data_IF_685850735836
#
_entry.id   IF_685850735836
#
_cell.length_a   1.000
_cell.length_b   1.000
_cell.length_c   1.000
_cell.angle_alpha   90.00
_cell.angle_beta   90.00
_cell.angle_gamma   90.00
#
_symmetry.space_group_name_H-M   'P 1'
#
loop_
_entity.id
_entity.type
_entity.pdbx_description
1 polymer ?
2 non-polymer ?
3 non-polymer ?
4 water ?
#
# COMPACT_ATOMS: atom_id res chain seq x y z
N UNK A 8 5.45 -16.64 -24.28
CA UNK A 8 4.42 -15.71 -23.86
C UNK A 8 3.93 -15.91 -22.44
N UNK A 9 2.78 -16.58 -22.29
CA UNK A 9 2.33 -16.97 -20.95
C UNK A 9 3.34 -17.89 -20.28
N UNK A 10 3.79 -18.92 -21.00
CA UNK A 10 4.79 -19.86 -20.50
C UNK A 10 5.91 -19.14 -19.76
N UNK A 11 6.45 -18.11 -20.40
CA UNK A 11 7.46 -17.27 -19.75
C UNK A 11 6.90 -16.64 -18.48
N UNK A 12 5.64 -16.18 -18.52
CA UNK A 12 5.03 -15.57 -17.33
C UNK A 12 4.72 -16.62 -16.26
N UNK A 13 4.25 -17.80 -16.65
CA UNK A 13 4.06 -18.86 -15.66
C UNK A 13 5.40 -19.25 -15.04
N UNK A 14 6.48 -19.24 -15.83
CA UNK A 14 7.79 -19.55 -15.29
C UNK A 14 8.16 -18.54 -14.21
N UNK A 15 7.93 -17.24 -14.47
CA UNK A 15 8.23 -16.24 -13.44
C UNK A 15 7.43 -16.52 -12.17
N UNK A 16 6.13 -16.81 -12.32
CA UNK A 16 5.30 -17.08 -11.15
C UNK A 16 5.83 -18.30 -10.38
N UNK A 17 6.27 -19.33 -11.09
CA UNK A 17 6.77 -20.53 -10.42
C UNK A 17 8.05 -20.22 -9.66
N UNK A 18 8.96 -19.50 -10.29
CA UNK A 18 10.15 -18.97 -9.61
C UNK A 18 9.75 -18.23 -8.35
N UNK A 19 8.83 -17.26 -8.48
CA UNK A 19 8.45 -16.48 -7.30
C UNK A 19 8.08 -17.38 -6.15
N UNK A 20 7.33 -18.47 -6.42
CA UNK A 20 6.93 -19.38 -5.35
C UNK A 20 8.12 -19.92 -4.56
N UNK A 21 9.29 -20.08 -5.19
CA UNK A 21 10.42 -20.75 -4.52
C UNK A 21 10.83 -20.08 -3.21
N UNK A 22 10.56 -18.78 -3.07
CA UNK A 22 10.88 -18.05 -1.85
C UNK A 22 9.67 -17.87 -0.93
N UNK A 23 8.67 -18.75 -1.08
CA UNK A 23 7.50 -18.74 -0.21
C UNK A 23 7.81 -19.19 1.22
N UNK A 24 8.91 -19.90 1.44
CA UNK A 24 9.31 -20.23 2.80
C UNK A 24 10.23 -19.17 3.39
N UNK A 25 10.89 -18.42 2.52
CA UNK A 25 11.78 -17.36 2.95
C UNK A 25 11.01 -16.18 3.55
N UNK A 26 9.91 -15.79 2.92
CA UNK A 26 9.16 -14.64 3.42
C UNK A 26 8.32 -15.03 4.63
N UNK A 27 7.96 -16.31 4.77
CA UNK A 27 7.14 -16.72 5.90
C UNK A 27 7.93 -16.73 7.19
N UNK A 28 9.20 -17.14 7.15
CA UNK A 28 10.02 -17.08 8.35
C UNK A 28 10.48 -15.65 8.65
N UNK A 29 10.70 -14.83 7.60
CA UNK A 29 11.04 -13.44 7.80
C UNK A 29 9.89 -12.65 8.41
N UNK A 30 8.66 -12.94 7.98
CA UNK A 30 7.47 -12.30 8.54
C UNK A 30 7.11 -12.84 9.92
N UNK A 31 7.37 -14.13 10.18
CA UNK A 31 7.20 -14.63 11.54
C UNK A 31 8.10 -13.89 12.49
N UNK A 32 9.25 -13.44 11.99
CA UNK A 32 10.17 -12.67 12.78
C UNK A 32 9.69 -11.24 12.97
N UNK A 33 8.99 -10.69 11.96
CA UNK A 33 8.30 -9.43 12.14
C UNK A 33 7.19 -9.56 13.18
N UNK A 34 6.42 -10.65 13.11
CA UNK A 34 5.28 -10.82 14.00
C UNK A 34 5.71 -10.76 15.47
N UNK A 35 6.77 -11.49 15.82
CA UNK A 35 7.20 -11.54 17.19
C UNK A 35 7.54 -10.17 17.74
N UNK A 36 8.13 -9.30 16.91
CA UNK A 36 8.44 -7.95 17.33
C UNK A 36 7.16 -7.12 17.44
N UNK A 37 6.26 -7.23 16.46
CA UNK A 37 5.05 -6.41 16.50
C UNK A 37 4.17 -6.80 17.67
N UNK A 38 4.02 -8.11 17.93
CA UNK A 38 3.30 -8.52 19.12
C UNK A 38 3.91 -7.92 20.36
N UNK A 39 5.24 -7.97 20.44
CA UNK A 39 5.93 -7.36 21.57
C UNK A 39 5.62 -5.88 21.66
N UNK A 40 5.56 -5.18 20.52
CA UNK A 40 5.34 -3.75 20.60
C UNK A 40 3.91 -3.43 21.04
N UNK A 41 2.94 -4.20 20.55
CA UNK A 41 1.55 -3.96 20.94
C UNK A 41 1.40 -4.02 22.45
N UNK A 42 2.02 -5.00 23.11
CA UNK A 42 1.94 -5.09 24.56
C UNK A 42 2.43 -3.81 25.21
N UNK A 43 3.69 -3.44 24.94
CA UNK A 43 4.30 -2.32 25.63
C UNK A 43 3.56 -1.00 25.37
N UNK A 44 2.91 -0.89 24.20
CA UNK A 44 2.14 0.32 23.91
C UNK A 44 0.82 0.35 24.67
N UNK A 45 0.20 -0.80 24.90
CA UNK A 45 -1.04 -0.81 25.68
C UNK A 45 -0.79 -0.60 27.20
N UNK A 46 0.46 -0.26 27.54
CA UNK A 46 0.82 0.19 28.87
C UNK A 46 0.95 1.70 28.97
N UNK A 47 0.79 2.42 27.87
CA UNK A 47 0.87 3.86 27.88
C UNK A 47 -0.53 4.45 27.81
N UNK A 48 -0.68 5.66 28.38
CA UNK A 48 -1.98 6.30 28.44
C UNK A 48 -2.46 6.71 27.05
N UNK A 49 -1.56 7.30 26.25
CA UNK A 49 -1.96 7.78 24.94
C UNK A 49 -2.38 6.62 24.02
N UNK A 50 -1.59 5.56 24.01
CA UNK A 50 -1.78 4.48 23.05
C UNK A 50 -2.48 3.28 23.65
N UNK A 51 -3.16 3.43 24.78
CA UNK A 51 -3.64 2.25 25.49
C UNK A 51 -4.55 1.38 24.61
N UNK A 52 -5.30 2.00 23.71
CA UNK A 52 -6.27 1.25 22.94
C UNK A 52 -5.78 0.79 21.57
N UNK A 53 -4.46 0.75 21.39
CA UNK A 53 -3.95 0.35 20.09
C UNK A 53 -4.33 -1.09 19.82
N UNK A 54 -4.37 -1.41 18.54
CA UNK A 54 -4.42 -2.77 18.05
C UNK A 54 -3.74 -2.85 16.69
N UNK A 55 -3.70 -4.06 16.15
CA UNK A 55 -3.21 -4.23 14.81
C UNK A 55 -4.39 -4.13 13.83
N UNK A 56 -4.16 -3.43 12.72
CA UNK A 56 -5.16 -3.31 11.66
C UNK A 56 -5.27 -4.63 10.90
N UNK A 57 -6.44 -5.29 11.02
CA UNK A 57 -6.69 -6.71 10.74
C UNK A 57 -6.08 -7.63 11.81
N UNK A 65 -2.35 -7.21 4.64
CA UNK A 65 -2.39 -5.98 5.47
C UNK A 65 -0.91 -5.83 5.87
N UNK A 66 0.02 -6.49 5.14
CA UNK A 66 1.49 -6.52 5.40
C UNK A 66 2.23 -6.78 4.10
N UNK A 67 3.57 -6.78 4.08
CA UNK A 67 4.37 -7.20 2.88
C UNK A 67 4.19 -6.29 1.65
N UNK A 68 5.28 -5.71 1.17
CA UNK A 68 5.27 -4.83 -0.03
C UNK A 68 6.27 -5.37 -1.06
N UNK A 69 7.57 -5.25 -0.78
CA UNK A 69 8.62 -5.82 -1.61
C UNK A 69 9.32 -6.92 -0.83
N UNK A 70 10.18 -7.74 -1.46
CA UNK A 70 10.97 -8.71 -0.69
C UNK A 70 11.84 -8.03 0.36
N UNK A 71 11.80 -8.57 1.58
CA UNK A 71 12.49 -8.03 2.76
C UNK A 71 11.93 -6.70 3.24
N UNK A 72 10.77 -6.28 2.75
CA UNK A 72 10.18 -5.00 3.13
C UNK A 72 8.76 -5.24 3.59
N UNK A 73 8.50 -5.00 4.88
CA UNK A 73 7.20 -5.31 5.47
C UNK A 73 6.52 -4.07 6.00
N UNK A 74 5.20 -4.16 6.11
CA UNK A 74 4.37 -3.03 6.52
C UNK A 74 3.29 -3.50 7.51
N UNK A 75 3.32 -3.00 8.74
CA UNK A 75 2.27 -3.20 9.73
C UNK A 75 1.64 -1.85 10.06
N UNK A 76 0.35 -1.87 10.42
CA UNK A 76 -0.37 -0.66 10.81
C UNK A 76 -0.92 -0.85 12.21
N UNK A 77 -0.63 0.10 13.08
CA UNK A 77 -1.11 0.08 14.46
C UNK A 77 -2.31 1.01 14.53
N UNK A 78 -3.51 0.44 14.53
CA UNK A 78 -4.68 1.30 14.60
C UNK A 78 -4.86 1.87 16.01
N UNK A 79 -5.52 3.02 16.08
CA UNK A 79 -5.78 3.67 17.37
C UNK A 79 -7.23 4.12 17.39
N UNK A 80 -8.03 3.49 18.25
CA UNK A 80 -9.39 3.96 18.46
C UNK A 80 -9.36 5.32 19.17
N UNK A 81 -10.13 6.27 18.63
CA UNK A 81 -10.09 7.68 19.05
C UNK A 81 -11.53 8.19 19.12
N UNK A 82 -11.88 9.14 20.01
CA UNK A 82 -13.24 9.69 19.95
C UNK A 82 -13.48 10.45 18.67
N UNK A 83 -14.68 11.01 18.54
CA UNK A 83 -15.18 11.50 17.25
C UNK A 83 -14.29 12.60 16.68
N UNK A 84 -13.97 12.45 15.41
CA UNK A 84 -13.02 13.27 14.69
C UNK A 84 -13.80 14.25 13.84
N UNK A 85 -13.28 15.46 13.70
CA UNK A 85 -13.74 16.41 12.70
C UNK A 85 -12.57 16.79 11.84
N UNK A 86 -12.72 16.67 10.52
CA UNK A 86 -11.61 16.94 9.63
C UNK A 86 -11.76 18.30 8.96
N UNK A 87 -10.62 18.92 8.66
CA UNK A 87 -10.58 20.11 7.83
C UNK A 87 -9.55 19.87 6.74
N UNK A 88 -10.02 19.80 5.50
CA UNK A 88 -9.15 19.50 4.37
C UNK A 88 -8.07 20.56 4.23
N UNK A 89 -6.80 20.13 4.23
CA UNK A 89 -5.67 21.04 4.10
C UNK A 89 -5.52 21.49 2.66
N UNK A 90 -5.78 22.77 2.39
CA UNK A 90 -5.67 23.36 1.06
C UNK A 90 -6.72 22.70 0.16
N UNK A 91 -6.39 22.56 -1.13
CA UNK A 91 -7.17 21.75 -2.06
C UNK A 91 -6.44 20.46 -2.39
N UNK A 92 -5.72 19.93 -1.41
CA UNK A 92 -5.13 18.59 -1.49
C UNK A 92 -6.11 17.62 -0.87
N UNK A 93 -6.73 16.78 -1.69
CA UNK A 93 -7.89 16.04 -1.27
C UNK A 93 -7.60 14.99 -0.21
N UNK A 94 -6.33 14.68 0.06
CA UNK A 94 -5.97 13.57 0.93
C UNK A 94 -5.53 13.99 2.32
N UNK A 95 -4.97 15.20 2.49
CA UNK A 95 -4.36 15.61 3.76
C UNK A 95 -5.29 16.52 4.55
N UNK A 96 -5.37 16.28 5.86
CA UNK A 96 -6.39 16.89 6.71
C UNK A 96 -5.79 17.31 8.06
N UNK A 97 -6.51 18.18 8.78
CA UNK A 97 -6.30 18.46 10.20
C UNK A 97 -7.33 17.71 11.02
N UNK A 98 -7.07 17.56 12.32
CA UNK A 98 -7.87 16.70 13.17
C UNK A 98 -8.24 17.42 14.45
N UNK A 99 -9.52 17.29 14.87
CA UNK A 99 -9.97 17.92 16.10
C UNK A 99 -11.22 17.22 16.64
N UNK A 100 -11.32 17.17 17.97
CA UNK A 100 -12.47 16.63 18.71
C UNK A 100 -13.63 17.62 18.72
N UNK A 109 -5.52 11.98 24.93
CA UNK A 109 -4.77 12.38 23.72
C UNK A 109 -4.47 13.88 23.83
N UNK A 110 -5.08 14.52 24.82
CA UNK A 110 -4.87 15.96 25.09
C UNK A 110 -3.43 16.39 24.80
N UNK A 111 -2.46 15.79 25.48
CA UNK A 111 -1.05 16.22 25.34
C UNK A 111 -0.68 16.63 23.93
N UNK A 112 -1.29 16.05 22.90
CA UNK A 112 -0.82 16.33 21.51
C UNK A 112 -1.54 17.52 20.87
N UNK A 113 -2.40 18.20 21.63
CA UNK A 113 -3.10 19.34 21.07
C UNK A 113 -2.16 20.51 20.81
N UNK A 114 -2.34 21.17 19.67
CA UNK A 114 -1.73 22.47 19.37
C UNK A 114 -2.87 23.47 19.15
N UNK A 115 -3.51 23.84 20.25
CA UNK A 115 -4.79 24.54 20.18
C UNK A 115 -5.94 23.54 20.24
N UNK A 116 -6.78 23.57 19.21
CA UNK A 116 -7.85 22.57 19.04
C UNK A 116 -7.42 21.43 18.10
N UNK A 117 -6.25 21.56 17.44
CA UNK A 117 -5.76 20.62 16.43
C UNK A 117 -4.92 19.53 17.09
N UNK A 118 -5.13 18.28 16.66
CA UNK A 118 -4.32 17.16 17.14
C UNK A 118 -3.09 17.05 16.22
N UNK A 119 -1.92 17.17 16.82
CA UNK A 119 -0.69 17.28 16.03
C UNK A 119 -0.26 15.91 15.55
N UNK A 120 -0.15 15.76 14.23
CA UNK A 120 0.44 14.56 13.66
C UNK A 120 1.90 14.45 14.07
N UNK A 121 2.69 15.47 13.77
CA UNK A 121 4.10 15.51 14.16
C UNK A 121 4.29 15.17 15.64
N UNK A 122 3.42 15.69 16.51
CA UNK A 122 3.62 15.39 17.93
C UNK A 122 3.22 13.97 18.26
N UNK A 123 2.10 13.49 17.71
CA UNK A 123 1.67 12.14 18.02
C UNK A 123 2.58 11.10 17.37
N UNK A 124 3.20 11.45 16.26
CA UNK A 124 4.18 10.56 15.65
C UNK A 124 5.49 10.53 16.42
N UNK A 125 5.78 11.55 17.23
CA UNK A 125 7.06 11.57 17.96
C UNK A 125 6.99 10.72 19.24
N UNK A 126 5.86 10.75 19.95
CA UNK A 126 5.73 9.91 21.13
C UNK A 126 5.65 8.43 20.76
N UNK A 127 5.06 8.11 19.60
CA UNK A 127 5.14 6.78 19.02
C UNK A 127 6.61 6.38 18.84
N UNK A 128 7.30 7.07 17.92
CA UNK A 128 8.70 6.73 17.60
C UNK A 128 9.55 6.63 18.86
N UNK A 129 9.26 7.49 19.85
CA UNK A 129 9.97 7.45 21.12
C UNK A 129 9.80 6.10 21.81
N UNK A 130 8.56 5.66 22.00
CA UNK A 130 8.31 4.46 22.80
C UNK A 130 8.99 3.27 22.17
N UNK A 131 9.01 3.23 20.83
CA UNK A 131 9.52 2.07 20.11
C UNK A 131 11.04 2.04 20.17
N UNK A 132 11.67 3.22 20.14
CA UNK A 132 13.13 3.27 20.23
C UNK A 132 13.62 2.77 21.59
N UNK A 133 12.97 3.22 22.67
CA UNK A 133 13.41 2.79 23.99
C UNK A 133 13.24 1.30 24.16
N UNK A 134 12.13 0.76 23.68
CA UNK A 134 11.76 -0.59 24.01
C UNK A 134 12.17 -1.56 22.92
N UNK A 135 13.11 -1.17 22.07
CA UNK A 135 13.75 -2.07 21.13
C UNK A 135 15.18 -2.44 21.56
N UNK A 136 15.84 -1.61 22.37
CA UNK A 136 17.16 -1.96 22.90
C UNK A 136 17.09 -3.23 23.76
N UNK A 137 16.24 -3.22 24.78
CA UNK A 137 15.96 -4.43 25.56
C UNK A 137 15.34 -5.51 24.69
N UNK A 138 14.85 -6.59 25.29
CA UNK A 138 14.66 -7.89 24.64
C UNK A 138 15.77 -8.11 23.61
N UNK A 139 17.02 -8.07 24.10
CA UNK A 139 18.21 -8.31 23.28
C UNK A 139 18.15 -9.64 22.55
N UNK A 140 17.29 -10.56 22.99
CA UNK A 140 17.02 -11.85 22.37
C UNK A 140 17.16 -11.82 20.85
N UNK A 141 16.40 -10.94 20.18
CA UNK A 141 16.49 -10.67 18.75
C UNK A 141 17.34 -9.41 18.52
N UNK A 142 18.05 -9.39 17.39
CA UNK A 142 18.98 -8.33 17.06
C UNK A 142 18.29 -7.35 16.10
N UNK A 143 17.80 -6.23 16.64
CA UNK A 143 16.99 -5.27 15.90
C UNK A 143 17.60 -3.87 16.03
N UNK A 144 17.43 -3.06 15.00
CA UNK A 144 17.88 -1.66 15.01
C UNK A 144 16.72 -0.78 14.59
N UNK A 145 16.51 0.31 15.33
CA UNK A 145 15.54 1.31 14.92
C UNK A 145 16.16 2.27 13.91
N UNK A 146 15.37 2.67 12.93
CA UNK A 146 15.86 3.46 11.82
C UNK A 146 14.84 4.55 11.53
N UNK A 147 15.31 5.65 10.93
CA UNK A 147 14.43 6.57 10.23
C UNK A 147 14.81 6.53 8.76
N UNK A 148 13.83 6.27 7.89
CA UNK A 148 14.11 6.07 6.48
C UNK A 148 14.02 7.38 5.67
N UNK A 149 12.84 7.99 5.60
CA UNK A 149 12.62 9.07 4.65
C UNK A 149 11.78 10.18 5.29
N UNK A 150 11.91 11.38 4.72
CA UNK A 150 11.01 12.45 5.07
C UNK A 150 9.65 12.29 4.42
N UNK A 151 8.66 12.93 5.03
CA UNK A 151 7.28 12.70 4.65
C UNK A 151 6.66 11.57 5.45
N UNK A 152 7.18 10.34 5.26
CA UNK A 152 6.68 9.03 5.67
C UNK A 152 6.14 8.96 7.10
N UNK A 153 5.02 8.29 7.32
CA UNK A 153 4.48 8.10 8.68
C UNK A 153 4.96 6.83 9.34
N UNK A 154 5.78 6.06 8.64
CA UNK A 154 6.25 4.78 9.12
C UNK A 154 7.48 4.94 9.99
N UNK A 155 7.41 4.40 11.21
CA UNK A 155 8.60 4.17 12.03
C UNK A 155 9.21 2.83 11.62
N UNK A 156 10.41 2.89 11.06
CA UNK A 156 10.95 1.79 10.28
C UNK A 156 12.04 1.07 11.09
N UNK A 157 11.81 -0.20 11.37
CA UNK A 157 12.75 -1.08 12.05
C UNK A 157 13.53 -1.90 11.04
N UNK A 158 14.64 -2.48 11.50
CA UNK A 158 15.44 -3.43 10.70
C UNK A 158 15.81 -4.60 11.60
N UNK A 159 15.21 -5.75 11.34
CA UNK A 159 15.40 -6.95 12.14
C UNK A 159 16.55 -7.74 11.53
N UNK A 160 17.60 -7.95 12.31
CA UNK A 160 18.76 -8.74 11.91
C UNK A 160 19.24 -8.36 10.50
N UNK A 161 19.46 -7.06 10.32
CA UNK A 161 19.98 -6.44 9.09
C UNK A 161 19.59 -7.18 7.82
N UNK A 162 18.29 -7.47 7.65
CA UNK A 162 17.79 -8.09 6.43
C UNK A 162 16.30 -7.83 6.28
N UNK A 163 15.57 -8.03 7.37
CA UNK A 163 14.12 -7.86 7.40
C UNK A 163 13.83 -6.48 7.97
N UNK A 164 13.37 -5.57 7.12
CA UNK A 164 12.90 -4.26 7.56
C UNK A 164 11.37 -4.22 7.58
N UNK A 165 10.80 -3.69 8.67
CA UNK A 165 9.36 -3.53 8.82
C UNK A 165 9.02 -2.05 8.93
N UNK A 166 7.93 -1.65 8.28
CA UNK A 166 7.35 -0.32 8.40
C UNK A 166 6.18 -0.41 9.37
N UNK A 167 6.33 0.14 10.58
CA UNK A 167 5.23 0.26 11.53
C UNK A 167 4.64 1.66 11.40
N UNK A 168 3.36 1.74 11.06
CA UNK A 168 2.66 2.98 10.82
C UNK A 168 1.49 3.11 11.77
N UNK A 169 1.49 4.18 12.57
CA UNK A 169 0.36 4.45 13.45
C UNK A 169 -0.84 4.92 12.64
N UNK A 170 -2.05 4.59 13.11
CA UNK A 170 -3.24 4.88 12.32
C UNK A 170 -4.42 5.20 13.24
N UNK A 171 -4.83 6.47 13.24
CA UNK A 171 -6.07 6.88 13.87
C UNK A 171 -7.24 6.23 13.16
N UNK A 172 -8.18 5.70 13.95
CA UNK A 172 -9.42 5.14 13.41
C UNK A 172 -10.60 6.11 13.58
N UNK A 173 -11.32 6.36 12.49
CA UNK A 173 -12.54 7.17 12.55
C UNK A 173 -13.73 6.39 12.03
N UNK A 174 -14.67 6.06 12.90
CA UNK A 174 -15.88 5.41 12.43
C UNK A 174 -16.87 6.41 11.83
N UNK A 175 -16.37 7.52 11.28
CA UNK A 175 -17.19 8.54 10.63
C UNK A 175 -17.44 8.19 9.17
N UNK A 176 -18.45 8.83 8.58
CA UNK A 176 -18.61 8.79 7.13
C UNK A 176 -17.34 9.34 6.48
N UNK A 177 -16.94 8.72 5.37
CA UNK A 177 -15.70 9.09 4.72
C UNK A 177 -15.73 10.56 4.31
N UNK A 178 -14.57 11.20 4.19
CA UNK A 178 -14.52 12.57 3.69
C UNK A 178 -15.05 12.70 2.26
N UNK A 179 -15.49 13.92 1.94
CA UNK A 179 -16.13 14.21 0.67
C UNK A 179 -15.21 13.94 -0.53
N UNK A 180 -13.88 14.07 -0.37
CA UNK A 180 -13.02 13.79 -1.52
C UNK A 180 -13.05 12.32 -1.94
N UNK A 181 -13.68 11.45 -1.15
CA UNK A 181 -13.77 10.05 -1.50
C UNK A 181 -15.12 9.73 -2.09
N UNK A 182 -15.96 10.75 -2.30
CA UNK A 182 -17.31 10.55 -2.83
C UNK A 182 -17.29 9.84 -4.18
N UNK A 183 -16.38 10.25 -5.08
CA UNK A 183 -16.31 9.68 -6.41
C UNK A 183 -15.24 8.61 -6.54
N UNK A 184 -14.53 8.29 -5.46
CA UNK A 184 -13.59 7.19 -5.48
C UNK A 184 -14.27 5.83 -5.29
N UNK A 185 -13.43 4.81 -5.16
CA UNK A 185 -13.88 3.42 -5.02
C UNK A 185 -14.96 3.07 -6.04
N UNK A 186 -14.68 3.34 -7.32
CA UNK A 186 -15.67 3.11 -8.38
C UNK A 186 -15.74 1.62 -8.75
N UNK A 187 -16.31 0.84 -7.82
CA UNK A 187 -16.33 -0.61 -7.94
C UNK A 187 -17.69 -1.13 -8.38
N UNK A 188 -18.67 -0.23 -8.58
CA UNK A 188 -20.07 -0.62 -8.83
C UNK A 188 -20.21 -1.63 -9.95
N UNK A 189 -19.47 -1.46 -11.05
CA UNK A 189 -19.68 -2.35 -12.22
C UNK A 189 -18.92 -3.67 -12.07
N UNK A 190 -17.91 -3.70 -11.21
CA UNK A 190 -17.08 -4.90 -10.96
C UNK A 190 -17.59 -5.61 -9.72
N UNK A 191 -17.43 -4.98 -8.57
CA UNK A 191 -18.02 -5.55 -7.35
C UNK A 191 -19.37 -4.86 -7.28
N UNK A 192 -20.30 -5.34 -6.48
CA UNK A 192 -21.65 -4.74 -6.60
C UNK A 192 -21.79 -3.34 -6.00
N UNK A 193 -22.62 -2.49 -6.60
CA UNK A 193 -22.98 -1.27 -5.88
C UNK A 193 -23.27 -1.51 -4.39
N UNK A 194 -23.84 -2.67 -4.04
CA UNK A 194 -24.13 -2.89 -2.64
C UNK A 194 -22.85 -3.12 -1.84
N UNK A 195 -21.79 -3.62 -2.50
CA UNK A 195 -20.53 -3.87 -1.79
C UNK A 195 -19.82 -2.56 -1.50
N UNK A 196 -19.89 -1.60 -2.43
CA UNK A 196 -19.37 -0.26 -2.16
C UNK A 196 -20.04 0.35 -0.94
N UNK A 197 -21.34 0.08 -0.74
CA UNK A 197 -22.00 0.57 0.47
C UNK A 197 -21.46 -0.13 1.69
N UNK A 198 -21.30 -1.45 1.60
CA UNK A 198 -20.76 -2.19 2.74
C UNK A 198 -19.41 -1.65 3.15
N UNK A 199 -18.53 -1.44 2.16
CA UNK A 199 -17.17 -0.98 2.42
C UNK A 199 -17.13 0.46 2.95
N UNK A 200 -18.06 1.32 2.52
CA UNK A 200 -18.03 2.70 2.97
C UNK A 200 -18.77 2.89 4.27
N UNK A 201 -19.35 1.83 4.84
CA UNK A 201 -19.79 1.86 6.23
C UNK A 201 -18.68 1.48 7.20
N UNK A 202 -17.53 1.16 6.70
CA UNK A 202 -16.44 0.70 7.52
C UNK A 202 -15.57 1.88 7.90
N UNK A 203 -14.81 1.77 8.99
CA UNK A 203 -13.96 2.89 9.39
C UNK A 203 -13.01 3.26 8.27
N UNK A 204 -12.41 4.44 8.38
CA UNK A 204 -11.24 4.82 7.59
C UNK A 204 -10.14 5.29 8.53
N UNK A 205 -8.97 5.59 7.96
CA UNK A 205 -7.77 5.73 8.77
C UNK A 205 -6.96 6.93 8.36
N UNK A 206 -6.34 7.58 9.35
CA UNK A 206 -5.46 8.72 9.14
C UNK A 206 -4.07 8.37 9.63
N UNK A 207 -3.08 8.54 8.77
CA UNK A 207 -1.68 8.26 9.09
C UNK A 207 -0.96 9.59 9.17
N UNK A 208 -0.07 9.80 10.16
CA UNK A 208 0.66 11.06 10.28
C UNK A 208 1.73 11.20 9.21
N UNK A 209 1.29 11.27 7.96
CA UNK A 209 2.09 11.71 6.84
C UNK A 209 1.62 13.12 6.55
N UNK A 210 2.55 14.08 6.50
CA UNK A 210 2.18 15.49 6.61
C UNK A 210 2.11 16.23 5.28
N UNK A 211 3.00 15.94 4.33
CA UNK A 211 3.25 16.75 3.12
C UNK A 211 3.89 18.12 3.46
N UNK A 219 4.42 20.73 9.47
CA UNK A 219 2.96 20.75 9.41
C UNK A 219 2.40 19.60 10.24
N UNK A 220 1.21 19.79 10.82
CA UNK A 220 0.69 18.84 11.78
C UNK A 220 -0.52 18.12 11.17
N UNK A 221 -0.33 17.58 9.97
CA UNK A 221 -1.41 17.09 9.13
C UNK A 221 -1.30 15.59 8.92
N UNK A 222 -2.46 14.94 8.95
CA UNK A 222 -2.60 13.52 8.69
C UNK A 222 -3.19 13.32 7.30
N UNK A 223 -2.94 12.16 6.71
CA UNK A 223 -3.54 11.86 5.42
C UNK A 223 -4.29 10.55 5.45
N UNK A 224 -5.27 10.43 4.55
CA UNK A 224 -6.19 9.30 4.55
C UNK A 224 -5.46 8.03 4.17
N UNK A 225 -5.96 6.90 4.70
CA UNK A 225 -5.52 5.56 4.29
C UNK A 225 -6.70 4.62 4.30
N UNK A 226 -6.65 3.64 3.41
CA UNK A 226 -7.68 2.63 3.27
C UNK A 226 -7.06 1.25 2.99
N UNK A 227 -5.90 1.00 3.59
CA UNK A 227 -5.18 -0.24 3.33
C UNK A 227 -6.03 -1.44 3.68
N UNK A 228 -6.93 -1.29 4.64
CA UNK A 228 -7.78 -2.41 5.00
C UNK A 228 -8.78 -2.70 3.89
N UNK A 229 -9.30 -1.67 3.24
CA UNK A 229 -10.16 -1.87 2.07
C UNK A 229 -9.37 -2.42 0.90
N UNK A 230 -8.10 -2.02 0.75
CA UNK A 230 -7.33 -2.61 -0.32
C UNK A 230 -7.15 -4.09 -0.10
N UNK A 231 -7.05 -4.50 1.16
CA UNK A 231 -6.86 -5.92 1.44
C UNK A 231 -8.10 -6.72 1.08
N UNK A 232 -9.27 -6.14 1.31
CA UNK A 232 -10.52 -6.84 1.05
C UNK A 232 -10.81 -6.94 -0.45
N UNK A 233 -10.61 -5.86 -1.21
CA UNK A 233 -10.93 -5.98 -2.62
C UNK A 233 -9.89 -6.82 -3.36
N UNK A 234 -8.69 -6.99 -2.81
CA UNK A 234 -7.77 -7.97 -3.40
C UNK A 234 -8.15 -9.39 -3.04
N UNK A 235 -8.59 -9.64 -1.80
CA UNK A 235 -8.91 -11.01 -1.43
C UNK A 235 -10.30 -11.40 -1.85
N UNK A 236 -11.23 -10.46 -1.90
CA UNK A 236 -12.56 -10.70 -2.40
C UNK A 236 -12.77 -9.92 -3.70
N UNK A 237 -12.17 -10.43 -4.78
CA UNK A 237 -11.85 -9.62 -5.96
C UNK A 237 -12.70 -9.89 -7.20
N UNK A 238 -13.56 -10.93 -7.21
CA UNK A 238 -14.23 -11.30 -8.43
C UNK A 238 -15.65 -10.77 -8.54
N UNK A 239 -16.16 -10.70 -9.78
CA UNK A 239 -17.59 -10.41 -9.89
C UNK A 239 -18.40 -11.57 -9.30
N UNK A 240 -18.02 -12.80 -9.61
CA UNK A 240 -18.63 -13.92 -8.92
C UNK A 240 -18.18 -13.93 -7.47
N UNK A 241 -19.15 -14.07 -6.56
CA UNK A 241 -18.81 -14.28 -5.15
C UNK A 241 -17.87 -15.45 -4.96
N UNK A 242 -17.89 -16.42 -5.89
CA UNK A 242 -17.13 -17.66 -5.78
C UNK A 242 -15.92 -17.68 -6.72
N UNK A 243 -15.45 -16.50 -7.13
CA UNK A 243 -14.19 -16.45 -7.86
C UNK A 243 -13.08 -17.09 -7.04
N UNK A 244 -12.32 -17.98 -7.67
CA UNK A 244 -11.14 -18.61 -7.10
C UNK A 244 -11.43 -19.60 -5.99
N UNK A 245 -12.70 -19.93 -5.73
CA UNK A 245 -13.04 -20.96 -4.75
C UNK A 245 -13.23 -22.34 -5.37
N UNK A 246 -12.98 -22.51 -6.67
CA UNK A 246 -13.21 -23.81 -7.26
C UNK A 246 -12.56 -23.83 -8.63
N UNK A 247 -12.39 -25.05 -9.18
CA UNK A 247 -11.57 -25.24 -10.37
C UNK A 247 -12.20 -24.68 -11.63
N UNK A 248 -13.49 -24.35 -11.60
CA UNK A 248 -14.09 -23.76 -12.77
C UNK A 248 -13.89 -22.25 -12.84
N UNK A 249 -13.46 -21.61 -11.74
CA UNK A 249 -13.43 -20.15 -11.64
C UNK A 249 -12.06 -19.66 -11.16
N UNK A 250 -10.99 -19.96 -11.89
CA UNK A 250 -9.65 -19.46 -11.54
C UNK A 250 -9.34 -18.28 -12.43
N UNK A 251 -9.34 -17.07 -11.85
CA UNK A 251 -8.93 -15.89 -12.57
C UNK A 251 -7.43 -15.69 -12.39
N UNK A 252 -6.90 -14.67 -13.02
CA UNK A 252 -5.48 -14.38 -12.93
C UNK A 252 -5.24 -12.96 -12.43
N UNK A 253 -6.20 -12.42 -11.68
CA UNK A 253 -6.06 -11.08 -11.08
C UNK A 253 -4.84 -10.98 -10.18
N UNK A 254 -4.76 -11.84 -9.14
CA UNK A 254 -3.61 -11.77 -8.23
C UNK A 254 -2.31 -12.02 -8.98
N UNK A 255 -2.30 -13.02 -9.86
CA UNK A 255 -1.07 -13.25 -10.63
C UNK A 255 -0.66 -12.01 -11.37
N UNK A 256 -1.61 -11.32 -11.99
CA UNK A 256 -1.22 -10.15 -12.75
C UNK A 256 -0.61 -9.10 -11.87
N UNK A 257 -1.19 -8.89 -10.67
CA UNK A 257 -0.62 -7.88 -9.78
C UNK A 257 0.77 -8.30 -9.33
N UNK A 258 0.97 -9.61 -9.08
CA UNK A 258 2.30 -10.13 -8.79
C UNK A 258 3.31 -9.79 -9.88
N UNK A 259 2.96 -10.07 -11.14
CA UNK A 259 3.89 -9.81 -12.24
C UNK A 259 4.18 -8.33 -12.35
N UNK A 260 3.16 -7.50 -12.14
CA UNK A 260 3.36 -6.05 -12.17
C UNK A 260 4.31 -5.61 -11.07
N UNK A 261 4.00 -5.99 -9.82
CA UNK A 261 4.92 -5.71 -8.71
C UNK A 261 6.33 -6.18 -9.06
N UNK A 262 6.43 -7.37 -9.68
CA UNK A 262 7.74 -7.93 -9.96
C UNK A 262 8.43 -7.18 -11.08
N UNK A 263 7.67 -6.72 -12.07
CA UNK A 263 8.28 -5.95 -13.15
C UNK A 263 8.94 -4.69 -12.61
N UNK A 264 8.32 -4.06 -11.61
CA UNK A 264 8.86 -2.82 -11.07
C UNK A 264 10.11 -3.07 -10.24
N UNK A 265 10.09 -4.09 -9.39
CA UNK A 265 11.28 -4.43 -8.64
C UNK A 265 12.44 -4.73 -9.58
N UNK A 266 12.24 -5.66 -10.51
CA UNK A 266 13.32 -6.07 -11.41
C UNK A 266 13.91 -4.89 -12.16
N UNK A 267 13.05 -3.99 -12.63
CA UNK A 267 13.56 -2.78 -13.28
C UNK A 267 14.24 -1.85 -12.28
N UNK A 268 13.70 -1.72 -11.06
CA UNK A 268 14.37 -0.87 -10.08
C UNK A 268 15.76 -1.37 -9.75
N UNK A 269 16.02 -2.66 -9.91
CA UNK A 269 17.37 -3.20 -9.73
C UNK A 269 18.32 -2.70 -10.82
N UNK A 270 18.04 -3.08 -12.07
CA UNK A 270 18.83 -2.69 -13.23
C UNK A 270 19.21 -1.21 -13.22
N UNK A 271 18.22 -0.33 -13.16
CA UNK A 271 18.47 1.10 -13.26
C UNK A 271 18.82 1.74 -11.92
N UNK A 272 19.31 0.94 -10.96
CA UNK A 272 19.99 1.44 -9.77
C UNK A 272 21.47 1.70 -10.03
N UNK A 273 21.92 1.58 -11.29
CA UNK A 273 23.19 2.19 -11.69
C UNK A 273 23.11 3.71 -11.74
N UNK A 274 21.90 4.28 -11.74
CA UNK A 274 21.74 5.70 -11.52
C UNK A 274 20.63 6.02 -10.51
N UNK A 275 20.09 5.02 -9.82
CA UNK A 275 19.03 5.18 -8.82
C UNK A 275 18.02 6.24 -9.25
N UNK A 276 17.48 6.04 -10.45
CA UNK A 276 16.61 7.03 -11.06
C UNK A 276 15.15 6.62 -10.99
N UNK A 277 14.86 5.45 -10.43
CA UNK A 277 13.50 4.94 -10.33
C UNK A 277 13.03 4.82 -8.90
N UNK A 278 13.71 5.44 -7.95
CA UNK A 278 13.38 5.12 -6.57
C UNK A 278 12.05 5.71 -6.14
N UNK A 279 11.52 6.71 -6.86
CA UNK A 279 10.23 7.28 -6.46
C UNK A 279 9.05 6.34 -6.74
N UNK A 280 9.21 5.41 -7.67
CA UNK A 280 8.15 4.45 -8.00
C UNK A 280 8.09 3.32 -6.98
N UNK A 281 6.87 2.88 -6.67
CA UNK A 281 6.68 1.88 -5.64
C UNK A 281 5.52 0.97 -6.00
N UNK A 282 5.40 -0.12 -5.22
CA UNK A 282 4.38 -1.11 -5.47
C UNK A 282 2.97 -0.54 -5.29
N UNK A 283 2.81 0.53 -4.50
CA UNK A 283 1.50 1.18 -4.40
C UNK A 283 1.03 1.67 -5.77
N UNK A 284 1.92 2.30 -6.53
CA UNK A 284 1.57 2.70 -7.89
C UNK A 284 1.06 1.50 -8.69
N UNK A 285 1.81 0.40 -8.64
CA UNK A 285 1.42 -0.82 -9.33
C UNK A 285 0.07 -1.34 -8.82
N UNK A 286 -0.10 -1.37 -7.50
CA UNK A 286 -1.38 -1.80 -6.93
C UNK A 286 -2.51 -0.86 -7.32
N UNK A 287 -2.30 0.45 -7.18
CA UNK A 287 -3.31 1.42 -7.59
C UNK A 287 -3.71 1.23 -9.04
N UNK A 288 -2.72 1.11 -9.94
CA UNK A 288 -3.06 1.00 -11.34
C UNK A 288 -3.77 -0.31 -11.64
N UNK A 289 -3.47 -1.34 -10.87
CA UNK A 289 -4.13 -2.62 -11.10
C UNK A 289 -5.63 -2.55 -10.77
N UNK A 290 -5.97 -1.93 -9.63
CA UNK A 290 -7.39 -1.72 -9.28
C UNK A 290 -8.11 -1.00 -10.43
N UNK A 291 -7.48 0.05 -10.96
CA UNK A 291 -8.07 0.77 -12.09
C UNK A 291 -8.34 -0.15 -13.27
N UNK A 292 -7.43 -1.06 -13.57
CA UNK A 292 -7.67 -2.03 -14.65
C UNK A 292 -8.85 -2.95 -14.31
N UNK A 293 -8.96 -3.33 -13.02
CA UNK A 293 -10.05 -4.19 -12.58
C UNK A 293 -11.41 -3.51 -12.74
N UNK A 294 -11.45 -2.18 -12.57
CA UNK A 294 -12.66 -1.45 -12.88
C UNK A 294 -12.93 -1.46 -14.39
N UNK A 295 -11.89 -1.30 -15.21
CA UNK A 295 -12.10 -1.32 -16.64
C UNK A 295 -12.50 -2.70 -17.13
N UNK A 296 -12.12 -3.76 -16.42
CA UNK A 296 -12.34 -5.12 -16.89
C UNK A 296 -13.09 -5.87 -15.81
N UNK A 297 -14.37 -5.55 -15.63
CA UNK A 297 -15.07 -5.96 -14.41
C UNK A 297 -15.51 -7.40 -14.38
N UNK A 298 -15.46 -8.14 -15.49
CA UNK A 298 -15.99 -9.51 -15.48
C UNK A 298 -14.85 -10.48 -15.20
N UNK A 299 -15.17 -11.55 -14.49
CA UNK A 299 -14.17 -12.58 -14.31
C UNK A 299 -13.71 -13.11 -15.65
N UNK A 300 -14.60 -13.09 -16.64
CA UNK A 300 -14.26 -13.58 -17.98
C UNK A 300 -13.10 -12.80 -18.59
N UNK A 301 -12.93 -11.52 -18.23
CA UNK A 301 -11.75 -10.79 -18.68
C UNK A 301 -10.48 -11.14 -17.90
N UNK A 302 -10.56 -12.02 -16.90
CA UNK A 302 -9.36 -12.43 -16.19
C UNK A 302 -9.21 -13.94 -16.22
N UNK A 303 -9.68 -14.57 -17.30
CA UNK A 303 -9.50 -16.00 -17.43
C UNK A 303 -8.01 -16.32 -17.41
N UNK A 304 -7.65 -17.37 -16.67
CA UNK A 304 -6.23 -17.61 -16.45
C UNK A 304 -5.55 -18.11 -17.71
N UNK A 305 -6.30 -18.71 -18.63
CA UNK A 305 -5.76 -18.99 -19.96
C UNK A 305 -5.26 -17.73 -20.64
N UNK A 306 -5.84 -16.58 -20.29
CA UNK A 306 -5.49 -15.33 -20.94
C UNK A 306 -4.50 -14.53 -20.12
N UNK A 307 -3.72 -15.20 -19.27
CA UNK A 307 -2.72 -14.52 -18.44
C UNK A 307 -1.87 -13.54 -19.24
N UNK A 308 -1.44 -13.94 -20.44
CA UNK A 308 -0.64 -13.05 -21.27
C UNK A 308 -1.36 -11.77 -21.66
N UNK A 309 -2.59 -11.91 -22.15
CA UNK A 309 -3.35 -10.73 -22.53
C UNK A 309 -3.76 -9.90 -21.32
N UNK A 310 -4.16 -10.56 -20.24
CA UNK A 310 -4.45 -9.87 -18.98
C UNK A 310 -3.26 -9.04 -18.51
N UNK A 311 -2.05 -9.63 -18.55
CA UNK A 311 -0.86 -8.91 -18.14
C UNK A 311 -0.60 -7.72 -19.06
N UNK A 312 -0.80 -7.90 -20.37
CA UNK A 312 -0.70 -6.77 -21.28
C UNK A 312 -1.60 -5.62 -20.83
N UNK A 313 -2.90 -5.91 -20.60
CA UNK A 313 -3.86 -4.91 -20.13
C UNK A 313 -3.32 -4.05 -19.00
N UNK A 314 -2.67 -4.68 -18.02
CA UNK A 314 -2.14 -3.95 -16.86
C UNK A 314 -0.95 -3.11 -17.25
N UNK A 315 -0.08 -3.66 -18.09
CA UNK A 315 1.09 -2.91 -18.52
C UNK A 315 0.69 -1.75 -19.43
N UNK A 316 -0.28 -1.93 -20.33
CA UNK A 316 -0.61 -0.78 -21.20
C UNK A 316 -1.26 0.35 -20.40
N UNK A 317 -2.17 0.02 -19.47
CA UNK A 317 -2.77 1.07 -18.62
C UNK A 317 -1.72 1.77 -17.78
N UNK A 318 -0.75 1.01 -17.25
CA UNK A 318 0.25 1.62 -16.40
C UNK A 318 1.08 2.62 -17.19
N UNK A 319 1.55 2.20 -18.37
CA UNK A 319 2.16 3.09 -19.34
C UNK A 319 1.35 4.35 -19.55
N UNK A 320 0.07 4.19 -19.96
CA UNK A 320 -0.78 5.37 -20.15
C UNK A 320 -0.72 6.30 -18.94
N UNK A 321 -0.69 5.73 -17.73
CA UNK A 321 -0.61 6.57 -16.54
C UNK A 321 0.69 7.35 -16.50
N UNK A 322 1.80 6.65 -16.72
CA UNK A 322 3.09 7.32 -16.84
C UNK A 322 3.03 8.40 -17.92
N UNK A 323 2.74 8.01 -19.16
CA UNK A 323 2.89 8.94 -20.27
C UNK A 323 1.94 10.14 -20.14
N UNK A 324 0.77 9.95 -19.55
CA UNK A 324 -0.12 11.09 -19.28
C UNK A 324 0.15 11.76 -17.94
N UNK A 325 1.22 11.36 -17.25
CA UNK A 325 1.57 11.92 -15.95
C UNK A 325 0.36 11.97 -15.00
N UNK A 326 -0.37 10.85 -14.90
CA UNK A 326 -1.67 10.87 -14.21
C UNK A 326 -2.05 9.48 -13.70
N UNK A 327 -2.19 9.35 -12.37
CA UNK A 327 -2.59 8.09 -11.75
C UNK A 327 -3.40 8.41 -10.51
N UNK A 328 -4.71 8.20 -10.59
CA UNK A 328 -5.61 8.64 -9.52
C UNK A 328 -5.57 7.66 -8.36
N UNK A 329 -5.44 8.20 -7.16
CA UNK A 329 -5.75 7.41 -6.00
C UNK A 329 -7.13 6.77 -6.13
N UNK A 330 -7.17 5.45 -6.01
CA UNK A 330 -8.38 4.67 -6.14
C UNK A 330 -9.51 5.21 -5.27
N UNK A 331 -9.17 5.74 -4.09
CA UNK A 331 -10.19 6.25 -3.17
C UNK A 331 -10.32 7.76 -3.22
N UNK A 332 -9.30 8.47 -3.69
CA UNK A 332 -9.32 9.93 -3.77
C UNK A 332 -9.00 10.31 -5.21
N UNK A 333 -10.00 10.30 -6.12
CA UNK A 333 -9.76 10.61 -7.54
C UNK A 333 -8.92 11.84 -7.81
N UNK A 334 -9.20 12.96 -7.16
CA UNK A 334 -8.48 14.19 -7.46
C UNK A 334 -7.16 14.28 -6.72
N UNK A 335 -6.65 13.16 -6.22
CA UNK A 335 -5.29 13.11 -5.71
C UNK A 335 -4.45 12.34 -6.71
N UNK A 336 -3.54 13.04 -7.37
CA UNK A 336 -2.76 12.49 -8.48
C UNK A 336 -1.41 12.03 -7.96
N UNK A 337 -1.25 10.71 -7.83
CA UNK A 337 0.00 10.11 -7.40
C UNK A 337 1.14 10.38 -8.36
N UNK A 338 0.85 10.86 -9.56
CA UNK A 338 1.86 11.06 -10.59
C UNK A 338 1.98 12.51 -11.03
N UNK A 339 1.39 13.45 -10.28
CA UNK A 339 1.63 14.87 -10.55
C UNK A 339 3.12 15.22 -10.47
N UNK A 340 3.46 16.42 -10.98
CA UNK A 340 4.83 16.91 -10.89
C UNK A 340 5.28 17.08 -9.45
N UNK A 341 4.34 17.40 -8.56
CA UNK A 341 4.68 17.59 -7.15
C UNK A 341 5.49 16.42 -6.62
N UNK A 342 5.05 15.19 -6.93
CA UNK A 342 5.57 13.98 -6.30
C UNK A 342 6.72 13.36 -7.09
N UNK A 343 6.50 13.11 -8.37
CA UNK A 343 7.50 12.56 -9.25
C UNK A 343 7.75 13.56 -10.37
N UNK A 344 9.01 13.85 -10.66
CA UNK A 344 9.28 14.81 -11.71
C UNK A 344 9.12 14.16 -13.08
N UNK A 345 9.11 15.01 -14.12
CA UNK A 345 8.88 14.53 -15.48
C UNK A 345 10.02 13.62 -15.94
N UNK A 346 11.25 13.90 -15.52
CA UNK A 346 12.39 13.13 -15.98
C UNK A 346 12.25 11.66 -15.62
N UNK A 347 11.86 11.38 -14.37
CA UNK A 347 11.80 9.99 -13.91
C UNK A 347 10.69 9.22 -14.60
N UNK A 348 9.59 9.88 -14.96
CA UNK A 348 8.48 9.17 -15.57
C UNK A 348 8.74 8.88 -17.03
N UNK A 349 9.32 9.84 -17.76
CA UNK A 349 9.73 9.56 -19.13
C UNK A 349 10.71 8.40 -19.15
N UNK A 350 11.68 8.42 -18.24
CA UNK A 350 12.58 7.31 -17.99
C UNK A 350 11.84 5.97 -17.93
N UNK A 351 10.90 5.83 -16.98
CA UNK A 351 10.23 4.54 -16.80
C UNK A 351 9.30 4.20 -17.96
N UNK A 352 8.73 5.21 -18.63
CA UNK A 352 7.96 4.94 -19.83
C UNK A 352 8.82 4.25 -20.88
N UNK A 353 10.06 4.73 -21.06
CA UNK A 353 10.93 4.12 -22.05
C UNK A 353 11.30 2.70 -21.67
N UNK A 354 11.56 2.46 -20.38
CA UNK A 354 11.94 1.12 -19.96
C UNK A 354 10.78 0.14 -20.10
N UNK A 355 9.60 0.49 -19.58
CA UNK A 355 8.46 -0.40 -19.68
C UNK A 355 8.03 -0.58 -21.13
N UNK A 356 8.11 0.49 -21.94
CA UNK A 356 7.74 0.36 -23.35
C UNK A 356 8.63 -0.65 -24.08
N UNK A 357 9.95 -0.56 -23.85
CA UNK A 357 10.89 -1.51 -24.43
C UNK A 357 10.61 -2.91 -23.94
N UNK A 358 10.25 -3.01 -22.65
CA UNK A 358 9.97 -4.29 -22.04
C UNK A 358 8.80 -4.96 -22.72
N UNK A 359 7.70 -4.23 -22.90
CA UNK A 359 6.50 -4.79 -23.49
C UNK A 359 6.73 -5.12 -24.97
N UNK A 360 7.49 -4.28 -25.67
CA UNK A 360 7.69 -4.46 -27.10
C UNK A 360 8.53 -5.69 -27.42
N UNK A 361 9.16 -6.30 -26.42
CA UNK A 361 10.10 -7.38 -26.65
C UNK A 361 9.81 -8.61 -25.80
N UNK A 362 8.53 -8.81 -25.45
CA UNK A 362 8.10 -9.94 -24.63
C UNK A 362 8.95 -10.09 -23.37
N UNK A 363 9.38 -8.94 -22.81
CA UNK A 363 9.92 -8.78 -21.47
C UNK A 363 11.20 -9.58 -21.28
N UNK A 364 12.34 -9.15 -21.83
CA UNK A 364 13.62 -9.76 -21.50
C UNK A 364 13.99 -9.68 -20.04
N UNK A 365 13.41 -8.81 -19.20
CA UNK A 365 13.71 -8.89 -17.77
C UNK A 365 13.21 -10.20 -17.14
N UNK A 366 12.29 -10.90 -17.80
CA UNK A 366 11.75 -12.15 -17.27
C UNK A 366 12.46 -13.37 -17.86
N UNK A 367 13.70 -13.19 -18.32
CA UNK A 367 14.48 -14.27 -18.89
C UNK A 367 15.43 -14.87 -17.86
N UNK A 368 15.47 -16.20 -17.84
CA UNK A 368 16.42 -16.99 -17.05
C UNK A 368 16.55 -16.55 -15.58
X LIG B 1 -2.16 5.79 0.40
X LIG B 1 -1.16 3.16 2.50
X LIG B 1 -0.92 4.13 1.46
X LIG B 1 -2.05 4.80 1.31
X LIG B 1 -1.07 6.07 -0.36
X LIG B 1 0.08 5.40 -0.22
X LIG B 1 0.19 4.43 0.68
X LIG B 1 1.44 3.94 0.62
X LIG B 1 2.10 4.62 -0.34
X LIG B 1 1.25 5.54 -0.85
X LIG B 1 1.61 6.45 -1.89
X LIG B 1 2.15 7.75 -1.29
X LIG B 1 1.35 8.87 -1.69
X LIG B 1 3.56 7.88 -1.73
X LIG B 1 3.69 6.95 -2.84
X LIG B 1 5.05 6.23 -2.71
X LIG B 1 5.05 5.59 -1.38
X LIG B 1 6.37 4.59 -0.92
X LIG B 1 6.12 3.12 -1.17
X LIG B 1 6.92 4.95 0.66
X LIG B 1 6.58 6.38 0.95
X LIG B 1 7.72 7.27 0.64
X LIG B 1 8.93 6.66 1.10
X LIG B 1 7.45 8.49 1.48
X LIG B 1 6.73 9.57 0.76
X LIG B 1 6.00 9.07 -0.44
X LIG B 1 4.71 10.10 -0.79
X LIG B 1 3.93 9.26 -2.12
X LIG B 1 3.69 10.03 0.32
X LIG B 1 5.06 11.57 -0.94
X LIG B 1 6.65 8.00 2.62
X LIG B 1 6.38 6.60 2.32
X LIG B 1 4.95 6.32 2.72
X LIG B 1 3.99 7.26 2.53
X LIG B 1 2.82 6.76 2.99
X LIG B 1 4.37 5.25 3.30
X LIG B 1 3.04 5.53 3.46
X LIG B 1 2.11 4.49 4.10
X LIG B 1 2.64 3.23 4.52
X LIG B 1 4.05 2.95 4.35
X LIG B 1 4.61 1.67 4.76
X LIG B 1 4.94 3.94 3.74
X LIG B 1 0.95 4.75 4.23
X LIG B 1 7.52 4.95 -1.84
X LIG B 1 2.64 5.94 -2.77
X LIG C 1 -10.42 -14.76 -8.78
#
# INVERSE_FOLDING_TARGET
GTGDAAPGASKLRAVLEKLKLSRDDISTAAGMVKGVVDHLLLRLKCDSAFRGVGLLNTGSYYEHVKISAPNEFDVMFKLEVPRIQLEEYSNTRAYYFVKFKRNPKENPLSQFLEGEILSASKMLSKFRKIIKEEINDIKDTDVIMKRKRGGSPAVTLLISEKISVDITLALESKSSWPASTQEGLRIQNWLSAKVRKQLRLKPFYLVPKHAKEGNGFQEETWRLSFSHIEKEILNNHGKSKTCCENKEEKCCRKDCLKLMKYLLEQLKERFKDKKHLDKFSSYHVKTAFFHVCTQNPQDSQWDRKDLGLCFDNCVTYFLQCLRTEKLENYFIPEFNLFSSNLIDKRSKEFLTKQIEYERNNEFPVFDEF
1SY C2 N01 C6 N1 N3 C4 C5 N7 C8 N9 C1' C2' O2' C3' C4' C16 O17 P18 O19 O20 C21 C22 O23 C24 C25 O26 P27 O28 O29 O30 O31 C32 N33 C34 N35 C36 C37 C38 N39 C40 N41 N42 O43 O44 O4'
ZN ZN
#
